data_IF_820528202404
#
_entry.id   IF_820528202404
#
_cell.length_a   1.000
_cell.length_b   1.000
_cell.length_c   1.000
_cell.angle_alpha   90.00
_cell.angle_beta   90.00
_cell.angle_gamma   90.00
#
_symmetry.space_group_name_H-M   'P 1'
#
loop_
_entity.id
_entity.type
_entity.pdbx_description
1 polymer ?
#
# COMPACT_ATOMS: atom_id res chain seq x y z
N UNK A 1 23.38 -7.59 -3.44
CA UNK A 1 22.70 -7.28 -2.27
C UNK A 1 22.26 -8.35 -1.35
N UNK A 2 22.79 -8.68 -0.40
CA UNK A 2 22.17 -9.59 0.88
C UNK A 2 20.55 -9.30 0.99
N UNK A 3 19.87 -9.95 1.18
CA UNK A 3 18.45 -9.98 1.59
C UNK A 3 18.26 -10.24 3.02
N UNK A 4 18.37 -8.87 4.09
CA UNK A 4 17.52 -8.94 5.25
C UNK A 4 16.29 -9.02 5.96
N UNK A 5 16.04 -10.73 6.49
CA UNK A 5 14.69 -10.98 6.46
C UNK A 5 14.42 -10.08 7.73
N UNK A 6 15.35 -9.75 8.68
CA UNK A 6 15.06 -8.78 9.88
C UNK A 6 14.25 -7.76 10.10
N UNK A 7 14.96 -6.81 9.63
CA UNK A 7 14.93 -5.56 8.61
C UNK A 7 13.18 -5.95 8.15
N UNK A 8 12.96 -6.70 7.11
CA UNK A 8 12.00 -6.96 6.47
C UNK A 8 10.91 -6.89 7.35
N UNK A 9 10.84 -8.12 7.96
CA UNK A 9 9.81 -8.29 9.14
C UNK A 9 9.36 -7.09 9.50
N UNK A 10 10.26 -6.28 10.51
CA UNK A 10 9.51 -5.46 11.27
C UNK A 10 8.85 -4.49 10.52
N UNK A 11 8.83 -4.45 9.11
CA UNK A 11 7.90 -3.24 8.88
C UNK A 11 6.65 -4.01 8.67
N UNK A 12 6.43 -5.60 9.13
CA UNK A 12 4.68 -5.99 8.81
C UNK A 12 4.45 -5.81 10.36
N UNK A 13 4.10 -5.19 10.85
CA UNK A 13 3.71 -4.97 12.80
C UNK A 13 2.89 -6.36 13.07
N UNK A 14 1.78 -6.80 12.03
CA UNK A 14 1.47 -8.61 12.42
C UNK A 14 1.99 -9.24 12.93
N UNK A 15 2.98 -9.49 12.07
CA UNK A 15 3.86 -10.63 12.70
C UNK A 15 4.52 -9.98 14.10
N UNK A 16 4.18 -9.79 14.68
CA UNK A 16 5.09 -9.51 16.23
C UNK A 16 3.95 -9.98 17.10
N UNK A 17 2.63 -10.29 16.47
CA UNK A 17 1.70 -10.99 17.44
C UNK A 17 1.82 -12.09 17.97
N UNK A 18 0.81 -12.73 18.80
CA UNK A 18 0.60 -13.95 19.45
C UNK A 18 -0.92 -14.23 19.15
N UNK A 19 -0.49 -15.57 18.69
CA UNK A 19 -1.42 -16.37 18.54
C UNK A 19 -1.36 -17.75 19.35
N UNK A 20 -3.09 -17.63 20.36
CA UNK A 20 -2.83 -18.68 20.87
C UNK A 20 -1.70 -19.02 22.25
N UNK A 21 -1.46 -17.96 22.38
CA UNK A 21 -0.11 -17.81 23.30
C UNK A 21 1.27 -18.27 22.30
N UNK A 22 1.16 -18.01 21.76
CA UNK A 22 2.92 -18.37 20.70
C UNK A 22 2.66 -17.50 19.43
N UNK A 23 4.07 -17.06 19.40
CA UNK A 23 4.18 -16.30 18.09
C UNK A 23 3.63 -16.38 16.66
N UNK A 24 3.09 -15.46 16.21
CA UNK A 24 2.55 -15.88 14.27
C UNK A 24 3.42 -16.19 13.79
N UNK A 25 2.99 -17.50 13.13
CA UNK A 25 3.63 -18.04 11.97
C UNK A 25 2.56 -18.37 10.66
N UNK A 26 2.44 -17.48 10.15
CA UNK A 26 1.53 -17.13 8.68
C UNK A 26 2.03 -17.37 7.59
N UNK A 27 1.84 -18.88 7.45
CA UNK A 27 1.68 -19.05 6.15
C UNK A 27 0.69 -19.61 5.31
N UNK A 28 -0.19 -19.05 5.18
CA UNK A 28 -1.56 -19.01 4.40
C UNK A 28 -1.29 -17.30 3.41
N UNK A 29 -0.58 -17.17 3.04
CA UNK A 29 0.23 -15.84 2.07
C UNK A 29 -0.77 -15.98 1.05
N UNK A 30 -1.13 -16.91 0.26
CA UNK A 30 -1.60 -17.66 -1.02
C UNK A 30 -3.39 -17.04 -0.96
N UNK A 31 -3.57 -17.26 0.11
CA UNK A 31 -4.98 -17.03 0.74
C UNK A 31 -5.16 -15.02 0.65
N UNK A 32 -4.13 -14.49 1.25
CA UNK A 32 -4.06 -12.70 1.33
C UNK A 32 -2.70 -12.70 1.78
N UNK A 33 -2.16 -11.86 2.13
CA UNK A 33 -0.66 -11.14 2.32
C UNK A 33 -0.95 -10.18 3.28
N UNK A 34 0.16 -10.25 4.43
CA UNK A 34 0.41 -8.95 5.33
C UNK A 34 0.82 -7.75 4.71
N UNK A 35 0.23 -6.29 5.54
CA UNK A 35 0.77 -5.20 4.75
C UNK A 35 1.82 -4.91 5.22
N UNK A 36 2.85 -4.34 4.73
CA UNK A 36 4.23 -3.15 5.56
C UNK A 36 3.40 -2.08 5.85
N UNK A 37 4.23 -1.27 7.26
CA UNK A 37 3.91 -0.20 7.62
C UNK A 37 3.76 0.76 6.06
N UNK A 38 4.66 0.95 5.06
CA UNK A 38 4.40 2.14 3.79
C UNK A 38 3.23 1.53 3.13
N UNK A 39 2.36 0.73 3.43
CA UNK A 39 0.94 0.54 2.57
C UNK A 39 0.02 1.27 3.72
N UNK A 40 -0.12 0.65 4.85
CA UNK A 40 -0.82 0.93 5.95
C UNK A 40 -0.98 3.06 5.86
N UNK A 41 0.32 3.35 5.89
CA UNK A 41 0.74 5.33 6.02
C UNK A 41 0.22 5.34 4.75
N UNK A 42 0.85 4.75 3.51
CA UNK A 42 -0.33 5.39 2.45
C UNK A 42 -1.80 5.61 2.57
N UNK A 43 -2.23 4.42 2.82
CA UNK A 43 -4.12 4.39 3.01
C UNK A 43 -4.30 5.52 4.38
N UNK A 44 -3.71 5.79 5.09
CA UNK A 44 -3.57 6.23 6.43
C UNK A 44 -3.91 7.63 6.04
N UNK A 45 -2.48 8.38 4.75
CA UNK A 45 -2.56 9.85 4.77
C UNK A 45 -3.81 9.85 3.86
N UNK A 46 -3.99 9.34 2.86
CA UNK A 46 -4.96 9.31 1.91
C UNK A 46 -6.33 9.52 2.34
N UNK A 47 -6.81 9.21 3.88
CA UNK A 47 -7.72 9.33 4.46
C UNK A 47 -8.08 10.72 5.31
N UNK A 48 -6.95 10.44 5.95
CA UNK A 48 -6.60 11.69 6.70
C UNK A 48 -6.29 13.19 6.06
N UNK A 49 -5.61 13.10 4.56
CA UNK A 49 -5.02 14.67 4.09
C UNK A 49 -6.20 14.72 2.63
N UNK A 50 -6.32 13.92 1.92
CA UNK A 50 -6.13 13.86 0.52
C UNK A 50 -7.72 13.63 0.12
N UNK A 51 -8.64 12.68 1.01
CA UNK A 51 -9.57 12.42 0.91
C UNK A 51 -10.80 12.78 -0.27
N UNK A 52 -11.57 12.68 -1.49
CA UNK A 52 -12.76 13.31 -1.92
C UNK A 52 -12.59 11.84 -3.25
N UNK A 53 -13.63 12.36 -3.65
CA UNK A 53 -13.83 11.56 -5.21
C UNK A 53 -13.01 12.20 -6.13
N UNK A 54 -12.23 11.54 -6.80
CA UNK A 54 -11.20 11.16 -7.83
C UNK A 54 -12.26 11.63 -9.04
N UNK A 55 -11.65 12.08 -10.31
CA UNK A 55 -12.77 12.98 -11.14
C UNK A 55 -12.43 14.25 -11.44
N UNK A 56 -13.35 14.68 -12.22
CA UNK A 56 -13.87 16.42 -12.51
C UNK A 56 -14.28 17.35 -11.20
N UNK A 57 -13.67 16.98 -10.01
CA UNK A 57 -13.59 18.07 -9.26
C UNK A 57 -12.38 18.72 -9.38
N UNK A 58 -13.19 20.63 -8.92
CA UNK A 58 -11.88 21.67 -9.35
C UNK A 58 -11.45 22.04 -8.24
N UNK A 59 -12.05 21.56 -6.82
CA UNK A 59 -11.28 21.68 -5.81
C UNK A 59 -10.47 21.26 -5.39
N UNK A 60 -9.13 21.73 -4.16
CA UNK A 60 -8.24 21.12 -3.88
C UNK A 60 -8.51 19.71 -3.74
N UNK A 61 -8.54 19.35 -2.81
CA UNK A 61 -8.69 17.83 -2.58
C UNK A 61 -8.82 17.15 -3.43
N UNK A 62 -10.04 17.22 -3.81
CA UNK A 62 -9.82 16.34 -5.66
C UNK A 62 -9.02 16.55 -6.65
N UNK A 63 -8.32 17.57 -6.86
CA UNK A 63 -7.07 17.35 -7.81
C UNK A 63 -6.04 16.55 -7.17
N UNK A 64 -6.24 16.80 -5.65
CA UNK A 64 -4.83 16.13 -5.17
C UNK A 64 -5.29 14.75 -4.93
N UNK A 65 -6.11 14.40 -4.49
CA UNK A 65 -7.00 12.64 -4.86
C UNK A 65 -6.59 12.08 -6.26
N UNK A 66 -6.92 13.02 -7.05
CA UNK A 66 -6.79 12.83 -8.36
C UNK A 66 -5.37 12.47 -9.15
N UNK A 67 -4.54 13.30 -8.21
CA UNK A 67 -2.69 12.99 -8.67
C UNK A 67 -2.63 12.11 -8.24
N UNK A 68 -2.91 11.63 -6.75
CA UNK A 68 -2.28 10.81 -5.99
C UNK A 68 -2.68 9.26 -6.76
N UNK A 69 -3.47 9.29 -7.17
CA UNK A 69 -4.51 8.19 -8.53
C UNK A 69 -4.00 7.55 -9.29
N UNK A 70 -3.62 9.07 -10.27
CA UNK A 70 -3.05 8.55 -11.03
C UNK A 70 -1.61 8.52 -10.90
N UNK A 71 -0.42 8.38 -10.23
CA UNK A 71 0.13 8.10 -9.78
C UNK A 71 0.76 6.72 -9.92
N UNK A 72 -0.95 6.23 -8.66
CA UNK A 72 -0.23 4.89 -8.29
C UNK A 72 -0.55 4.14 -9.67
N UNK A 73 -1.50 4.33 -11.17
CA UNK A 73 -1.82 3.89 -12.00
C UNK A 73 -0.29 3.81 -12.62
N UNK A 74 0.29 4.98 -12.62
CA UNK A 74 1.60 5.06 -13.77
C UNK A 74 2.61 4.19 -12.95
N UNK A 75 2.81 3.83 -11.38
CA UNK A 75 3.43 2.33 -11.25
C UNK A 75 2.89 1.09 -10.87
N UNK A 76 1.64 1.14 -11.05
CA UNK A 76 1.37 -0.44 -11.46
C UNK A 76 1.66 -0.56 -12.91
N UNK A 77 1.60 0.42 -13.86
CA UNK A 77 1.87 0.23 -15.33
C UNK A 77 3.20 0.08 -15.29
N UNK A 78 4.28 0.76 -14.49
CA UNK A 78 5.60 0.51 -14.89
C UNK A 78 6.27 -0.77 -14.17
N UNK A 79 5.49 -1.16 -13.26
CA UNK A 79 5.38 -2.52 -12.53
C UNK A 79 5.42 -3.99 -13.14
N UNK A 80 4.31 -3.74 -14.49
CA UNK A 80 3.69 -4.77 -15.22
C UNK A 80 4.13 -4.57 -16.62
N UNK A 81 5.17 -3.31 -16.93
CA UNK A 81 5.78 -3.00 -18.40
C UNK A 81 4.67 -2.85 -19.23
N UNK A 82 3.69 -1.90 -18.84
CA UNK A 82 2.57 -1.39 -19.47
C UNK A 82 3.05 -0.60 -20.48
N UNK A 83 2.59 -0.18 -21.66
CA UNK A 83 2.82 1.02 -22.91
C UNK A 83 2.49 2.00 -22.26
N UNK A 84 1.39 2.08 -21.44
CA UNK A 84 0.67 3.30 -21.30
C UNK A 84 0.04 2.81 -19.86
N UNK A 85 -0.36 4.07 -19.10
CA UNK A 85 -1.19 4.11 -17.77
C UNK A 85 -2.87 4.90 -17.75
N UNK A 86 -3.15 3.55 -18.89
CA UNK A 86 -5.27 3.88 -19.12
C UNK A 86 -5.87 3.54 -18.59
N UNK A 87 -7.23 3.93 -18.31
CA UNK A 87 -8.05 3.29 -17.96
C UNK A 87 -9.09 2.90 -19.18
#
# INVERSE_FOLDING_TARGET
>A
MALDSVTIRAEFPILAQEVNGRPLVYLDNAATTQKPLAVLDASRRYYEEINANIHRGTHHLARAATSAHEAARETVAKHLNAAEAAE
#
